data_IF_732138319692
#
_entry.id   IF_732138319692
#
_cell.length_a   1.000
_cell.length_b   1.000
_cell.length_c   1.000
_cell.angle_alpha   90.00
_cell.angle_beta   90.00
_cell.angle_gamma   90.00
#
_symmetry.space_group_name_H-M   'P 1'
#
loop_
_entity.id
_entity.type
_entity.pdbx_description
1 polymer ?
#
# COMPACT_ATOMS: atom_id res chain seq x y z
N UNK A 1 -17.02 -6.89 36.57
CA UNK A 1 -16.29 -5.31 36.07
C UNK A 1 -14.88 -6.01 35.33
N UNK A 2 -13.97 -6.62 35.77
CA UNK A 2 -12.77 -7.29 35.39
C UNK A 2 -13.09 -8.09 33.98
N UNK A 3 -13.57 -9.10 33.90
CA UNK A 3 -14.88 -10.03 32.97
C UNK A 3 -14.78 -9.99 31.60
N UNK A 4 -15.52 -8.11 32.17
CA UNK A 4 -16.22 -7.56 30.63
C UNK A 4 -15.46 -6.45 30.31
N UNK A 5 -14.35 -5.97 31.10
CA UNK A 5 -12.75 -5.64 29.90
C UNK A 5 -12.22 -6.36 29.32
N UNK A 6 -11.62 -7.33 29.95
CA UNK A 6 -11.07 -8.47 29.28
C UNK A 6 -11.35 -9.08 27.79
N UNK A 7 -12.88 -9.66 28.47
CA UNK A 7 -13.36 -9.79 26.32
C UNK A 7 -13.32 -8.65 25.44
N UNK A 8 -13.52 -7.24 26.20
CA UNK A 8 -13.57 -6.25 24.78
C UNK A 8 -12.25 -5.72 24.42
N UNK A 9 -11.45 -5.65 25.47
CA UNK A 9 -9.80 -5.60 24.46
C UNK A 9 -9.46 -6.77 23.98
N UNK A 10 -10.06 -8.54 24.00
CA UNK A 10 -9.53 -9.58 23.04
C UNK A 10 -10.18 -9.03 21.62
N UNK A 11 -11.85 -8.84 21.63
CA UNK A 11 -12.48 -8.45 20.35
C UNK A 11 -12.03 -7.70 19.37
N UNK A 12 -11.42 -6.20 20.23
CA UNK A 12 -10.54 -4.95 19.34
C UNK A 12 -9.27 -5.21 19.01
N UNK A 13 -8.56 -5.99 19.92
CA UNK A 13 -7.12 -6.53 19.04
C UNK A 13 -7.58 -7.33 17.79
N UNK A 14 -8.42 -8.30 17.86
CA UNK A 14 -8.51 -9.37 16.69
C UNK A 14 -9.28 -8.38 15.74
N UNK A 15 -10.28 -7.53 15.40
CA UNK A 15 -10.44 -6.59 14.02
C UNK A 15 -9.62 -5.69 14.25
N UNK A 16 -8.50 -5.39 15.17
CA UNK A 16 -7.00 -4.62 14.69
C UNK A 16 -6.33 -5.36 13.92
N UNK A 17 -6.04 -6.56 14.16
CA UNK A 17 -5.13 -8.19 13.04
C UNK A 17 -5.94 -8.18 12.03
N UNK A 18 -7.02 -8.03 12.27
CA UNK A 18 -7.81 -7.98 10.46
C UNK A 18 -7.54 -7.15 9.79
N UNK A 19 -8.03 -5.84 10.46
CA UNK A 19 -7.51 -4.57 9.88
C UNK A 19 -6.19 -4.16 9.15
N UNK A 20 -5.09 -5.01 9.70
CA UNK A 20 -3.90 -4.93 9.17
C UNK A 20 -3.81 -5.67 7.81
N UNK A 21 -4.70 -6.63 7.83
CA UNK A 21 -5.04 -6.81 6.09
C UNK A 21 -4.91 -6.10 4.83
N UNK A 22 -5.66 -4.79 5.40
CA UNK A 22 -5.52 -3.44 4.37
C UNK A 22 -4.27 -2.53 4.17
N UNK A 23 -2.98 -2.91 4.57
CA UNK A 23 -1.94 -2.82 4.26
C UNK A 23 -1.27 -3.61 2.56
N UNK A 24 -1.76 -4.97 2.84
CA UNK A 24 -0.85 -5.46 1.96
C UNK A 24 -1.95 -5.70 0.53
N UNK A 25 -3.54 -5.28 0.43
CA UNK A 25 -4.16 -5.08 -0.87
C UNK A 25 -3.29 -3.76 -1.71
N UNK A 26 -3.19 -2.47 -1.44
CA UNK A 26 -2.63 -1.76 -2.21
C UNK A 26 -1.60 -2.55 -3.48
N UNK A 27 -0.66 -3.49 -3.02
CA UNK A 27 0.39 -4.21 -3.32
C UNK A 27 0.00 -5.58 -4.47
N UNK A 28 -0.58 -6.19 -3.86
CA UNK A 28 -1.69 -6.81 -4.65
C UNK A 28 -2.45 -6.70 -5.49
N UNK A 29 -2.96 -5.05 -5.78
CA UNK A 29 -3.20 -5.23 -6.77
C UNK A 29 -2.65 -4.69 -8.01
N UNK A 30 -1.65 -3.79 -7.58
CA UNK A 30 -0.16 -3.55 -8.48
C UNK A 30 0.15 -4.61 -9.23
N UNK A 31 0.71 -5.59 -8.23
CA UNK A 31 1.18 -6.92 -8.66
C UNK A 31 0.49 -7.30 -10.06
N UNK A 32 -1.21 -7.98 -9.30
CA UNK A 32 -2.23 -8.63 -10.56
C UNK A 32 -2.47 -7.24 -11.62
N UNK A 33 -2.01 -5.77 -11.45
CA UNK A 33 -2.31 -5.05 -12.52
C UNK A 33 -0.69 -5.37 -13.51
N UNK A 34 0.30 -5.57 -12.71
CA UNK A 34 1.27 -5.98 -14.20
C UNK A 34 1.44 -7.60 -14.53
N UNK A 35 1.00 -8.16 -14.06
CA UNK A 35 0.56 -9.82 -14.27
C UNK A 35 -0.08 -9.53 -15.58
N UNK A 36 -1.14 -9.09 -14.85
CA UNK A 36 -2.61 -8.81 -16.54
C UNK A 36 -1.74 -8.00 -17.60
N UNK A 37 -1.29 -7.09 -17.23
CA UNK A 37 -0.46 -6.29 -18.04
C UNK A 37 0.60 -6.87 -18.91
N UNK A 38 0.72 -8.35 -18.67
CA UNK A 38 1.72 -8.59 -19.63
C UNK A 38 0.54 -9.76 -20.68
N UNK A 39 -0.42 -9.58 -20.18
CA UNK A 39 -1.20 -10.71 -21.67
C UNK A 39 -2.40 -9.26 -21.97
N UNK A 40 -2.24 -8.02 -21.27
CA UNK A 40 -2.98 -6.76 -21.90
C UNK A 40 -2.20 -5.92 -21.87
N UNK A 41 -1.74 -5.57 -22.95
CA UNK A 41 -0.70 -3.93 -23.12
C UNK A 41 -2.19 -2.70 -22.32
N UNK A 42 -1.76 -1.64 -21.78
CA UNK A 42 -2.02 -0.61 -21.07
C UNK A 42 -2.44 -1.01 -20.04
N UNK A 43 -2.57 -2.18 -19.71
CA UNK A 43 -3.57 -2.39 -18.68
C UNK A 43 -2.83 -2.49 -16.90
N UNK A 44 -1.15 -2.38 -17.32
CA UNK A 44 -0.41 -2.26 -16.29
C UNK A 44 -0.32 -0.85 -15.60
N UNK A 45 -0.90 0.11 -16.70
CA UNK A 45 -0.39 1.70 -16.38
C UNK A 45 -2.10 1.84 -15.81
N UNK A 46 -3.03 0.98 -15.37
CA UNK A 46 -4.08 1.56 -14.74
C UNK A 46 -4.70 1.58 -13.28
N UNK A 47 -3.74 0.21 -13.04
CA UNK A 47 -3.62 0.27 -11.32
C UNK A 47 -2.27 0.00 -10.77
N UNK A 48 -0.93 0.08 -11.60
CA UNK A 48 -0.17 -0.26 -10.75
C UNK A 48 0.22 1.76 -10.22
N UNK A 49 1.24 1.21 -8.97
CA UNK A 49 2.38 1.84 -8.73
C UNK A 49 2.88 3.13 -9.66
N UNK A 50 2.46 4.73 -9.56
CA UNK A 50 2.50 5.32 -10.68
C UNK A 50 4.09 5.71 -11.05
N UNK A 51 5.33 5.56 -10.21
CA UNK A 51 6.59 5.18 -9.77
C UNK A 51 6.90 4.19 -10.81
N UNK A 52 6.24 2.81 -11.02
CA UNK A 52 6.39 1.53 -11.63
C UNK A 52 5.93 1.70 -12.66
N UNK A 53 4.87 2.27 -13.13
CA UNK A 53 4.09 2.60 -14.44
C UNK A 53 5.21 3.18 -15.02
N UNK A 54 5.34 4.36 -14.48
CA UNK A 54 6.77 5.12 -15.48
C UNK A 54 7.69 4.97 -15.33
N UNK A 55 8.45 3.45 -14.78
CA UNK A 55 10.05 3.01 -15.25
C UNK A 55 9.77 2.35 -16.34
N UNK A 56 8.40 1.50 -16.43
CA UNK A 56 8.39 0.49 -17.41
C UNK A 56 8.23 1.18 -18.58
N UNK A 57 7.88 2.22 -18.41
CA UNK A 57 7.27 3.09 -20.00
C UNK A 57 8.56 3.51 -20.08
N UNK A 58 9.29 4.28 -19.53
CA UNK A 58 10.59 4.44 -19.51
C UNK A 58 11.14 3.47 -20.41
N UNK A 59 11.58 1.80 -19.67
CA UNK A 59 12.19 1.26 -19.87
C UNK A 59 11.87 0.85 -21.38
N UNK A 60 10.24 0.78 -21.77
CA UNK A 60 9.61 0.35 -23.14
C UNK A 60 10.33 1.19 -24.18
N UNK A 61 10.41 2.19 -23.79
CA UNK A 61 10.38 3.67 -25.03
C UNK A 61 11.76 4.12 -25.21
N UNK A 62 12.79 3.33 -24.31
CA UNK A 62 14.26 3.88 -24.29
C UNK A 62 15.18 3.14 -25.18
N UNK A 63 16.17 3.70 -26.69
CA UNK A 63 16.55 2.74 -27.43
C UNK A 63 17.62 1.74 -26.71
N UNK A 64 17.90 2.03 -25.71
CA UNK A 64 18.88 0.98 -25.18
C UNK A 64 17.85 -0.12 -24.51
N UNK A 65 17.01 0.03 -24.40
CA UNK A 65 16.15 -1.47 -23.60
C UNK A 65 15.02 -1.84 -24.05
N UNK A 66 14.90 -1.25 -25.07
CA UNK A 66 13.68 -1.32 -25.99
C UNK A 66 13.14 -2.45 -26.22
N UNK A 67 13.21 -3.45 -25.30
CA UNK A 67 12.44 -4.88 -25.91
C UNK A 67 10.82 -4.63 -24.29
N UNK A 68 10.00 -4.34 -24.94
CA UNK A 68 8.61 -4.91 -24.41
C UNK A 68 8.51 -5.81 -23.43
N UNK A 69 9.11 -7.45 -23.22
CA UNK A 69 9.34 -8.33 -22.76
C UNK A 69 10.47 -7.64 -21.60
N UNK A 70 11.47 -7.22 -21.84
CA UNK A 70 11.85 -6.96 -20.15
C UNK A 70 11.72 -6.20 -19.60
N UNK A 71 10.76 -4.98 -20.04
CA UNK A 71 9.89 -4.16 -19.53
C UNK A 71 9.00 -4.44 -18.27
N UNK A 72 8.19 -5.46 -19.25
CA UNK A 72 7.03 -6.15 -18.57
C UNK A 72 7.80 -7.37 -17.17
N UNK A 73 8.77 -8.04 -18.13
CA UNK A 73 9.29 -8.97 -17.12
C UNK A 73 9.92 -7.91 -15.86
N UNK A 74 10.51 -7.04 -15.87
CA UNK A 74 11.01 -6.13 -14.68
C UNK A 74 9.52 -5.28 -14.10
N UNK A 75 8.81 -5.20 -14.50
CA UNK A 75 6.90 -4.57 -13.92
C UNK A 75 6.81 -5.74 -12.61
N UNK A 76 6.90 -6.93 -13.11
CA UNK A 76 6.21 -8.24 -12.25
C UNK A 76 7.00 -8.50 -11.24
N UNK A 77 8.49 -8.54 -11.47
CA UNK A 77 9.59 -8.91 -10.43
C UNK A 77 9.70 -8.05 -9.61
N UNK A 78 9.66 -6.94 -9.66
CA UNK A 78 9.58 -5.46 -8.60
C UNK A 78 8.06 -5.43 -7.51
N UNK A 79 7.34 -5.62 -9.02
CA UNK A 79 5.90 -5.42 -8.05
C UNK A 79 5.95 -7.06 -6.65
N UNK A 80 6.43 -8.31 -7.33
CA UNK A 80 6.26 -9.39 -6.61
C UNK A 80 7.54 -8.99 -5.41
N UNK A 81 8.80 -8.37 -5.23
CA UNK A 81 9.18 -8.01 -4.27
C UNK A 81 8.46 -7.03 -3.12
N UNK A 82 7.92 -6.13 -3.79
CA UNK A 82 7.00 -4.86 -2.75
C UNK A 82 5.71 -5.72 -2.38
N UNK A 83 5.42 -6.97 -2.89
CA UNK A 83 4.20 -7.83 -2.18
C UNK A 83 4.70 -8.36 -1.17
N UNK A 84 5.71 -8.80 -1.17
CA UNK A 84 6.48 -9.70 -0.40
C UNK A 84 6.95 -9.34 1.06
N UNK A 85 7.44 -7.56 0.53
CA UNK A 85 7.70 -6.92 1.70
C UNK A 85 6.69 -6.49 1.90
N UNK A 86 5.50 -6.16 1.88
CA UNK A 86 4.33 -5.74 2.44
C UNK A 86 3.79 -6.81 3.09
N UNK A 87 3.59 -7.97 2.69
CA UNK A 87 3.72 -9.25 3.34
C UNK A 87 4.14 -9.28 4.96
N UNK A 88 5.39 -9.32 4.93
CA UNK A 88 6.32 -8.87 5.79
C UNK A 88 6.17 -7.79 6.84
N UNK A 89 5.77 -6.08 6.52
CA UNK A 89 5.28 -5.37 7.14
C UNK A 89 4.03 -5.90 8.15
N UNK A 90 3.32 -6.25 6.77
CA UNK A 90 1.65 -6.27 7.44
C UNK A 90 1.74 -7.59 8.87
N UNK A 91 2.45 -8.83 8.67
CA UNK A 91 2.87 -9.46 9.72
C UNK A 91 3.44 -8.76 10.95
N UNK A 92 4.56 -7.53 10.81
CA UNK A 92 4.96 -7.53 11.61
C UNK A 92 3.48 -6.51 12.25
N UNK A 93 2.74 -5.91 11.75
CA UNK A 93 1.89 -4.68 12.25
C UNK A 93 0.87 -5.35 12.99
N UNK A 94 0.62 -6.96 12.48
CA UNK A 94 -0.39 -7.92 13.30
C UNK A 94 0.49 -8.16 14.47
N UNK A 95 1.46 -8.29 14.70
CA UNK A 95 1.96 -8.13 16.18
C UNK A 95 1.97 -7.17 17.02
N UNK A 96 1.27 -6.22 16.67
CA UNK A 96 1.34 -4.73 17.39
C UNK A 96 2.86 -3.75 17.21
N UNK A 97 3.61 -3.86 15.97
CA UNK A 97 4.67 -2.98 15.68
C UNK A 97 4.10 -1.63 14.97
N UNK A 98 3.90 -0.51 15.42
CA UNK A 98 3.72 0.68 14.54
C UNK A 98 4.13 1.23 13.61
N UNK A 99 5.55 0.53 13.61
CA UNK A 99 6.29 1.24 12.19
C UNK A 99 6.19 0.71 10.64
N UNK A 100 5.37 -0.74 10.36
CA UNK A 100 5.32 -0.98 9.24
C UNK A 100 4.17 -0.20 9.12
N UNK A 101 3.28 0.30 9.38
CA UNK A 101 1.86 1.02 8.96
C UNK A 101 3.04 2.52 8.69
N UNK A 102 3.47 2.58 9.07
CA UNK A 102 4.02 4.50 9.13
C UNK A 102 5.60 3.44 7.44
N UNK A 103 6.29 2.69 7.43
CA UNK A 103 7.06 2.48 6.03
C UNK A 103 5.74 2.29 5.33
N UNK A 104 4.96 1.98 5.35
CA UNK A 104 3.73 1.45 4.01
C UNK A 104 3.31 3.21 3.86
N UNK A 105 2.66 3.66 4.91
CA UNK A 105 1.93 5.24 4.74
C UNK A 105 2.36 6.10 4.20
N UNK A 106 3.79 6.00 4.33
CA UNK A 106 4.95 6.61 3.42
C UNK A 106 5.32 6.50 2.08
N UNK A 107 5.47 5.24 1.87
CA UNK A 107 5.41 4.62 0.18
C UNK A 107 3.90 4.91 -0.58
N UNK A 108 3.10 4.50 0.11
CA UNK A 108 1.94 4.73 -1.05
C UNK A 108 1.47 6.48 -1.03
N UNK A 109 1.85 7.48 0.52
CA UNK A 109 1.80 8.97 0.22
C UNK A 109 2.69 9.62 -0.93
N UNK A 110 3.94 8.81 -0.81
CA UNK A 110 4.98 9.27 -1.50
C UNK A 110 4.78 9.05 -3.52
N UNK A 111 4.27 7.84 -3.46
CA UNK A 111 3.69 7.34 -4.93
C UNK A 111 2.58 8.30 -5.06
N UNK A 112 1.63 8.74 -4.45
CA UNK A 112 0.08 9.01 -4.25
C UNK A 112 0.64 10.48 -4.86
N UNK A 113 2.19 11.53 -4.64
CA UNK A 113 2.24 12.67 -4.61
C UNK A 113 3.26 12.40 -6.19
N UNK A 114 3.80 11.81 -6.41
CA UNK A 114 4.37 11.70 -7.60
C UNK A 114 3.26 11.11 -8.78
N UNK A 115 2.20 10.15 -8.51
CA UNK A 115 0.90 10.49 -9.76
C UNK A 115 0.42 11.59 -9.95
N UNK A 116 0.19 12.31 -8.85
CA UNK A 116 -0.34 13.92 -8.77
C UNK A 116 -0.13 14.42 -9.50
N UNK A 117 1.26 14.44 -9.70
CA UNK A 117 2.67 15.37 -10.11
C UNK A 117 2.79 14.68 -11.88
N UNK A 118 2.52 13.22 -12.30
CA UNK A 118 2.16 12.82 -13.44
C UNK A 118 0.90 13.55 -14.35
N UNK A 119 0.16 13.95 -13.81
CA UNK A 119 -0.71 14.83 -15.11
C UNK A 119 -0.07 16.35 -15.26
N UNK A 120 0.13 16.64 -13.97
CA UNK A 120 0.59 18.58 -14.69
C UNK A 120 2.22 18.74 -15.17
N UNK A 121 2.78 17.70 -15.00
CA UNK A 121 4.10 17.90 -15.55
C UNK A 121 4.68 17.81 -17.35
N UNK A 122 5.33 18.27 -17.38
CA UNK A 122 5.92 18.32 -19.26
C UNK A 122 6.40 16.90 -19.26
N UNK A 123 6.40 15.74 -18.37
CA UNK A 123 6.83 14.39 -18.28
C UNK A 123 6.93 14.06 -19.98
N UNK A 124 7.82 13.66 -20.30
CA UNK A 124 7.68 12.82 -22.02
C UNK A 124 6.59 11.54 -21.95
N UNK A 125 5.87 11.21 -21.09
CA UNK A 125 5.21 9.96 -20.58
C UNK A 125 3.58 10.65 -20.18
N UNK A 126 2.64 11.76 -20.18
CA UNK A 126 1.63 11.43 -19.73
C UNK A 126 1.06 10.55 -19.55
N UNK A 127 0.30 10.33 -18.67
CA UNK A 127 -0.97 9.27 -18.38
C UNK A 127 -2.21 9.76 -19.03
N UNK A 128 -3.39 9.08 -19.63
CA UNK A 128 -4.19 9.63 -20.18
C UNK A 128 -5.09 9.92 -19.11
N UNK A 129 -6.38 10.54 -19.12
CA UNK A 129 -6.68 11.06 -18.18
C UNK A 129 -7.88 10.41 -17.06
N UNK A 130 -8.14 9.27 -18.16
CA UNK A 130 -9.19 8.44 -17.72
C UNK A 130 -8.44 7.61 -16.74
N UNK A 131 -7.40 7.18 -16.82
CA UNK A 131 -6.02 6.45 -16.36
C UNK A 131 -6.03 6.74 -15.16
N UNK A 132 -5.33 7.99 -15.22
CA UNK A 132 -5.34 9.30 -14.08
C UNK A 132 -6.25 9.42 -13.00
N UNK A 133 -7.25 9.93 -13.45
CA UNK A 133 -8.57 9.65 -12.75
C UNK A 133 -8.66 8.31 -11.42
N UNK A 134 -8.62 6.70 -12.62
CA UNK A 134 -8.56 6.20 -11.77
C UNK A 134 -7.59 5.80 -10.79
N UNK A 135 -6.85 5.39 -11.02
CA UNK A 135 -4.94 5.76 -10.09
C UNK A 135 -4.87 6.47 -9.27
N UNK A 136 -5.33 7.81 -9.65
CA UNK A 136 -5.18 8.60 -8.44
C UNK A 136 -6.21 8.40 -7.07
N UNK A 137 -7.58 8.21 -7.99
CA UNK A 137 -8.46 7.90 -6.37
C UNK A 137 -8.56 6.64 -5.90
N UNK A 138 -7.99 5.50 -6.67
CA UNK A 138 -7.65 4.04 -5.68
C UNK A 138 -6.45 4.65 -4.93
N UNK A 139 -5.41 5.72 -5.48
CA UNK A 139 -4.85 5.43 -4.33
C UNK A 139 -5.03 6.62 -3.26
N UNK A 140 -5.40 7.76 -3.50
CA UNK A 140 -6.53 8.24 -2.47
C UNK A 140 -6.86 7.24 -1.47
N UNK A 141 -7.72 6.48 -1.64
CA UNK A 141 -8.58 5.47 -0.72
C UNK A 141 -7.58 4.87 0.03
N UNK A 142 -6.28 4.46 -0.69
CA UNK A 142 -5.38 3.47 -0.32
C UNK A 142 -4.82 4.22 0.95
N UNK A 143 -4.46 5.34 0.53
CA UNK A 143 -3.59 6.26 1.66
C UNK A 143 -4.93 7.07 2.55
N UNK A 144 -5.79 6.93 3.19
CA UNK A 144 -6.97 7.51 3.13
C UNK A 144 -7.24 6.06 4.42
N UNK A 145 -7.46 5.02 3.63
CA UNK A 145 -7.57 4.00 4.27
C UNK A 145 -6.91 3.43 5.49
N UNK A 146 -5.11 3.67 5.15
CA UNK A 146 -3.98 3.24 5.93
C UNK A 146 -3.75 4.59 6.92
N UNK A 147 -4.05 5.17 6.63
CA UNK A 147 -4.07 6.86 7.86
C UNK A 147 -5.07 6.31 8.56
N UNK A 148 -6.39 6.13 8.24
CA UNK A 148 -7.50 5.54 9.30
C UNK A 148 -7.06 4.45 10.24
N UNK A 149 -6.18 3.43 9.76
CA UNK A 149 -5.28 2.25 10.68
C UNK A 149 -4.93 2.79 11.37
N UNK A 150 -3.94 3.62 11.20
CA UNK A 150 -3.09 3.79 12.14
C UNK A 150 -3.60 4.80 13.26
N UNK A 151 -4.71 5.61 13.07
CA UNK A 151 -5.29 6.43 14.11
C UNK A 151 -6.21 5.38 15.14
N UNK A 152 -6.60 4.16 14.37
CA UNK A 152 -7.38 3.32 15.10
C UNK A 152 -6.31 2.35 16.10
N UNK A 153 -4.76 1.94 15.21
CA UNK A 153 -3.84 1.63 16.03
C UNK A 153 -3.44 2.71 17.58
N UNK A 154 -3.41 3.81 17.36
CA UNK A 154 -2.76 4.62 18.45
C UNK A 154 -4.01 4.72 19.46
N UNK A 155 -5.42 4.65 18.90
CA UNK A 155 -6.12 4.60 20.18
C UNK A 155 -6.17 3.82 21.09
N UNK A 156 -6.27 2.17 20.58
CA UNK A 156 -6.33 0.48 20.79
C UNK A 156 -4.03 0.65 21.57
N UNK A 157 -3.68 1.39 21.13
CA UNK A 157 -2.69 1.77 22.51
C UNK A 157 -2.73 2.29 23.34
N UNK A 158 -3.29 3.18 23.16
CA UNK A 158 -4.17 3.94 24.53
C UNK A 158 -4.59 2.93 25.72
N UNK A 159 -5.60 2.64 25.00
CA UNK A 159 -6.40 1.63 25.87
C UNK A 159 -5.31 0.87 26.75
N UNK A 160 -4.70 -0.24 25.98
CA UNK A 160 -4.04 -1.02 26.44
C UNK A 160 -3.21 -0.35 27.26
N UNK A 161 -2.68 0.60 27.54
CA UNK A 161 -1.48 1.35 28.04
C UNK A 161 -2.36 2.06 29.52
N UNK A 162 -3.27 1.80 29.71
CA UNK A 162 -4.25 2.11 30.53
C UNK A 162 -4.66 0.59 31.46
N UNK A 163 -4.83 -0.03 30.63
CA UNK A 163 -5.49 -1.31 31.48
C UNK A 163 -3.97 -2.21 32.02
N UNK A 164 -2.97 -1.92 31.68
CA UNK A 164 -1.66 -2.17 32.26
C UNK A 164 -1.16 -1.29 33.45
N UNK A 165 -1.54 -0.02 33.19
CA UNK A 165 -1.68 0.85 34.83
C UNK A 165 -1.82 0.42 35.74
N UNK A 166 -3.55 -0.12 35.45
CA UNK A 166 -4.76 -0.56 36.42
C UNK A 166 -4.37 -1.60 37.00
N UNK A 167 -3.93 -2.61 36.10
CA UNK A 167 -3.20 -3.96 37.22
C UNK A 167 -1.85 -3.88 37.38
N UNK A 168 -1.03 -2.62 37.74
CA UNK A 168 0.05 -2.58 38.33
C UNK A 168 -0.36 -1.87 39.79
N UNK A 169 -1.40 -1.71 40.48
CA UNK A 169 -2.10 -0.71 41.21
C UNK A 169 -2.93 -1.90 42.53
N UNK A 170 -3.35 -2.75 41.75
CA UNK A 170 -3.88 -4.06 42.30
C UNK A 170 -3.08 -5.04 42.46
#
# INVERSE_FOLDING_TARGET
MKEKNEKTSEMELRSYQKATLFLFYPFLIDFMSNVLGSFTEGYDFCLSFGSLGCLMRFLRETPLFGSSSFSLFLGVSLSFILLLCSLFLTLKAAKGKKYPIYIVLVLLGSDFLYTSSLYFSFMPYPMPLISFIISFSIHAVFVFLVSLLLWKYDKLNGLLAKERKERKIQ
#
